data_IF_526449907801
#
_entry.id   IF_526449907801
#
_cell.length_a   1.000
_cell.length_b   1.000
_cell.length_c   1.000
_cell.angle_alpha   90.00
_cell.angle_beta   90.00
_cell.angle_gamma   90.00
#
_symmetry.space_group_name_H-M   'P 1'
#
loop_
_entity.id
_entity.type
_entity.pdbx_description
1 polymer ?
#
# COMPACT_ATOMS: atom_id res chain seq x y z
N UNK A 1 -5.72 7.99 36.78
CA UNK A 1 -5.12 7.41 38.12
C UNK A 1 -5.48 8.25 39.11
N UNK A 2 -6.10 8.03 40.04
CA UNK A 2 -6.96 8.16 40.89
C UNK A 2 -7.03 10.07 40.84
N UNK A 3 -8.09 9.93 39.85
CA UNK A 3 -8.62 11.21 39.06
C UNK A 3 -7.64 12.12 38.69
N UNK A 4 -6.36 12.07 38.35
CA UNK A 4 -5.05 12.01 37.09
C UNK A 4 -4.99 11.73 35.95
N UNK A 5 -4.89 12.43 34.99
CA UNK A 5 -4.44 11.89 33.82
C UNK A 5 -2.79 11.24 33.93
N UNK A 6 -2.98 9.89 33.54
CA UNK A 6 -1.53 9.27 33.49
C UNK A 6 -0.73 9.14 31.86
N UNK A 7 0.28 9.84 32.18
CA UNK A 7 1.02 9.83 30.74
C UNK A 7 1.26 8.25 30.62
N UNK A 8 0.92 7.74 29.82
CA UNK A 8 1.61 5.88 28.75
C UNK A 8 3.01 6.18 28.43
N UNK A 9 3.89 5.52 28.49
CA UNK A 9 5.49 5.33 28.46
C UNK A 9 5.13 3.96 26.75
N UNK A 10 4.29 4.63 26.01
CA UNK A 10 4.12 4.16 24.94
C UNK A 10 4.95 5.07 23.51
N UNK A 11 5.64 4.46 22.43
CA UNK A 11 5.84 5.07 20.86
C UNK A 11 4.33 6.30 21.02
N UNK A 12 4.51 7.28 20.50
CA UNK A 12 3.43 8.23 19.76
C UNK A 12 3.14 7.56 18.73
N UNK A 13 3.70 6.45 17.66
CA UNK A 13 2.76 5.83 17.12
C UNK A 13 2.82 4.23 17.32
N UNK A 14 1.89 4.39 18.46
CA UNK A 14 1.39 3.24 18.95
C UNK A 14 0.10 3.23 19.06
N UNK A 15 -0.61 1.78 18.75
CA UNK A 15 -2.33 1.75 18.49
C UNK A 15 -2.55 0.80 19.27
N UNK A 16 -3.63 0.85 20.44
CA UNK A 16 -4.56 -0.17 21.18
C UNK A 16 -4.75 -1.09 20.17
N UNK A 17 -4.71 -2.41 20.04
CA UNK A 17 -5.58 -3.59 19.05
C UNK A 17 -6.78 -4.29 19.74
N UNK A 18 -6.55 -4.38 20.75
CA UNK A 18 -7.86 -5.20 21.91
C UNK A 18 -7.71 -5.91 22.86
N UNK A 19 -8.38 -6.06 23.18
CA UNK A 19 -8.03 -7.38 24.76
C UNK A 19 -8.43 -9.01 24.40
N UNK A 20 -7.29 -9.96 24.47
CA UNK A 20 -7.75 -11.37 23.90
C UNK A 20 -6.93 -11.66 25.39
N UNK A 21 -7.84 -12.97 25.65
CA UNK A 21 -7.64 -13.70 26.92
C UNK A 21 -6.72 -13.06 28.25
N UNK A 22 -7.31 -12.16 28.79
CA UNK A 22 -6.50 -11.52 29.39
C UNK A 22 -5.33 -10.52 29.34
N UNK A 23 -4.95 -10.22 28.52
CA UNK A 23 -3.85 -9.30 27.82
C UNK A 23 -4.47 -8.41 27.18
N UNK A 24 -4.03 -6.86 27.04
CA UNK A 24 -4.52 -5.78 26.32
C UNK A 24 -3.11 -5.89 25.16
N UNK A 25 -3.69 -5.67 24.16
CA UNK A 25 -2.52 -5.57 22.99
C UNK A 25 -2.58 -4.38 22.12
N UNK A 26 -0.92 -3.86 21.70
CA UNK A 26 -0.76 -2.85 21.27
C UNK A 26 0.08 -3.79 19.75
N UNK A 27 0.41 -2.40 19.08
CA UNK A 27 0.68 -2.29 17.85
C UNK A 27 1.62 -0.71 17.50
N UNK A 28 3.08 -0.77 17.67
CA UNK A 28 3.49 0.12 17.13
C UNK A 28 4.34 -0.03 15.77
N UNK A 29 4.03 1.68 15.26
CA UNK A 29 4.80 1.96 13.95
C UNK A 29 5.94 2.53 13.89
N UNK A 30 6.36 2.63 14.79
CA UNK A 30 7.85 2.70 15.00
C UNK A 30 8.75 1.64 15.81
N UNK A 31 9.59 1.64 15.91
CA UNK A 31 10.78 0.81 16.67
C UNK A 31 10.27 1.16 17.92
N UNK A 32 10.53 0.42 18.87
CA UNK A 32 9.81 0.61 20.46
C UNK A 32 10.54 -0.17 21.71
N UNK A 33 11.75 0.51 22.18
CA UNK A 33 13.01 -0.12 22.99
C UNK A 33 12.32 0.08 24.25
N UNK A 34 12.11 -0.82 24.95
CA UNK A 34 11.83 -0.43 26.60
C UNK A 34 12.16 -1.45 27.26
N UNK A 35 12.23 -1.52 28.74
CA UNK A 35 12.69 -2.58 29.60
C UNK A 35 14.03 -3.89 28.82
N UNK A 36 15.07 -2.74 28.54
CA UNK A 36 16.32 -3.66 27.55
C UNK A 36 15.79 -4.54 26.15
N UNK A 37 14.80 -4.73 25.83
CA UNK A 37 14.08 -4.79 24.74
C UNK A 37 13.50 -4.06 23.18
N UNK A 38 13.63 -4.04 22.21
CA UNK A 38 13.50 -3.61 20.71
C UNK A 38 12.53 -4.40 20.48
N UNK A 39 10.86 -3.99 20.35
CA UNK A 39 10.17 -4.23 19.62
C UNK A 39 9.83 -3.36 18.23
N UNK A 40 10.36 -4.37 16.61
CA UNK A 40 10.09 -3.94 15.71
C UNK A 40 8.76 -2.96 15.37
N UNK A 41 9.27 -2.06 14.57
CA UNK A 41 7.91 -1.09 13.82
C UNK A 41 7.10 -2.22 13.20
N UNK A 42 5.40 -2.33 13.66
CA UNK A 42 4.55 -3.46 13.15
C UNK A 42 4.15 -4.19 13.88
N UNK A 43 4.85 -4.62 14.89
CA UNK A 43 4.89 -6.22 16.33
C UNK A 43 3.54 -5.97 16.87
N UNK A 44 3.06 -7.26 17.39
CA UNK A 44 2.21 -6.94 18.18
C UNK A 44 2.67 -7.01 19.11
N UNK A 45 2.45 -6.73 20.18
CA UNK A 45 2.69 -6.66 21.95
C UNK A 45 1.72 -6.78 23.02
N UNK A 46 2.14 -7.51 24.01
CA UNK A 46 0.62 -8.14 24.80
C UNK A 46 1.45 -7.38 26.10
N UNK A 47 0.58 -7.09 26.71
CA UNK A 47 0.81 -6.84 28.45
C UNK A 47 -0.74 -7.64 28.95
N UNK A 48 -0.12 -8.10 30.31
CA UNK A 48 -1.19 -8.79 31.16
C UNK A 48 -1.73 -7.46 31.78
N UNK A 49 -3.13 -7.90 31.28
CA UNK A 49 -4.25 -6.75 31.74
C UNK A 49 -4.50 -6.46 33.23
N UNK A 50 -4.55 -7.25 33.89
CA UNK A 50 -4.35 -6.63 35.74
C UNK A 50 -3.26 -6.08 35.98
N UNK A 51 -1.89 -6.83 35.93
CA UNK A 51 -0.82 -5.83 35.50
C UNK A 51 -0.47 -4.49 35.32
N UNK A 52 -1.13 -4.74 34.01
CA UNK A 52 -1.56 -3.16 33.45
C UNK A 52 -2.32 -2.20 33.92
N UNK A 53 -3.49 -2.69 34.41
CA UNK A 53 -4.53 -1.77 35.01
C UNK A 53 -3.76 -1.55 36.60
N UNK A 54 -3.19 -1.93 37.24
CA UNK A 54 -2.19 -1.63 38.19
C UNK A 54 -1.26 -0.98 38.32
N UNK A 55 -0.21 -1.21 37.07
CA UNK A 55 0.18 -0.26 36.76
C UNK A 55 0.96 0.05 34.98
N UNK A 56 0.56 0.51 34.40
CA UNK A 56 0.61 0.63 32.84
C UNK A 56 1.93 0.53 32.26
N UNK A 57 2.94 1.98 32.87
CA UNK A 57 4.20 1.78 32.53
C UNK A 57 4.85 0.56 33.57
N UNK A 58 4.80 0.43 34.52
CA UNK A 58 5.50 -1.32 34.98
C UNK A 58 4.75 -2.61 34.22
N UNK A 59 4.01 -2.53 34.15
CA UNK A 59 3.48 -3.78 33.38
C UNK A 59 4.40 -4.75 31.96
N UNK A 60 4.46 -5.77 32.35
CA UNK A 60 5.53 -6.65 31.18
C UNK A 60 5.24 -6.79 29.97
N UNK A 61 5.88 -6.09 29.14
CA UNK A 61 5.57 -6.44 27.50
C UNK A 61 6.28 -8.17 27.33
N UNK A 62 5.21 -8.22 26.32
CA UNK A 62 5.53 -9.42 25.92
C UNK A 62 5.39 -9.27 24.42
N UNK A 63 6.49 -10.32 23.22
CA UNK A 63 6.25 -10.27 21.92
C UNK A 63 5.58 -11.08 21.61
N UNK A 64 3.93 -10.97 20.48
CA UNK A 64 2.86 -11.73 20.42
C UNK A 64 3.77 -12.15 18.99
N UNK A 65 3.87 -11.25 18.04
CA UNK A 65 4.07 -11.86 16.56
C UNK A 65 5.14 -10.30 16.13
N UNK A 66 5.56 -10.35 15.21
CA UNK A 66 6.89 -9.57 14.75
C UNK A 66 6.78 -10.31 12.88
N UNK A 67 7.06 -9.08 11.91
CA UNK A 67 6.76 -9.08 11.09
C UNK A 67 8.01 -9.78 10.02
N UNK A 68 8.22 -10.90 9.79
CA UNK A 68 9.15 -11.11 8.18
C UNK A 68 9.32 -9.79 7.60
N UNK A 69 10.52 -9.90 6.76
CA UNK A 69 11.31 -8.50 5.82
C UNK A 69 10.31 -8.23 4.78
N UNK A 70 8.78 -9.34 4.43
CA UNK A 70 8.16 -8.91 3.64
C UNK A 70 6.96 -9.51 3.70
N UNK A 71 6.48 -8.92 5.73
CA UNK A 71 5.40 -9.46 5.76
C UNK A 71 5.22 -7.98 6.80
N UNK A 72 3.53 -7.83 6.44
CA UNK A 72 3.26 -6.34 7.48
C UNK A 72 1.71 -6.89 7.64
N UNK A 73 1.41 -6.19 8.39
CA UNK A 73 -0.38 -6.43 9.07
C UNK A 73 -1.28 -5.36 8.34
N UNK A 74 -1.83 -5.89 7.86
CA UNK A 74 -3.25 -4.73 7.44
C UNK A 74 -4.29 -4.41 8.30
N UNK A 75 -4.71 -5.16 9.04
CA UNK A 75 -5.13 -4.86 10.04
C UNK A 75 -5.84 -5.53 10.99
N UNK A 76 -6.17 -5.92 11.93
CA UNK A 76 -7.07 -6.61 13.16
C UNK A 76 -8.38 -6.57 13.52
N UNK A 77 -8.77 -7.14 13.94
CA UNK A 77 -10.00 -7.05 15.14
C UNK A 77 -10.25 -8.56 16.07
N UNK A 78 -10.67 -8.27 17.02
CA UNK A 78 -10.97 -9.21 18.37
C UNK A 78 -12.56 -9.60 17.74
N UNK A 79 -12.58 -11.37 18.12
CA UNK A 79 -13.44 -12.07 18.25
C UNK A 79 -13.48 -12.55 19.54
N UNK A 80 -14.97 -12.93 20.36
CA UNK A 80 -14.86 -14.12 21.38
C UNK A 80 -13.26 -14.93 21.29
N UNK A 81 -13.25 -15.56 20.49
CA UNK A 81 -12.28 -16.81 20.31
C UNK A 81 -11.04 -16.35 19.96
N UNK A 82 -10.84 -15.15 19.70
CA UNK A 82 -9.46 -14.41 19.75
C UNK A 82 -9.14 -13.44 19.32
N UNK A 83 -7.93 -12.81 18.49
CA UNK A 83 -7.61 -12.08 17.38
C UNK A 83 -7.31 -12.59 16.26
N UNK A 84 -7.40 -11.28 15.25
CA UNK A 84 -7.61 -11.89 14.25
C UNK A 84 -6.90 -11.20 13.01
N UNK A 85 -5.64 -11.29 12.27
CA UNK A 85 -5.03 -10.03 11.65
C UNK A 85 -4.69 -10.37 10.33
N UNK A 86 -5.30 -9.96 9.63
CA UNK A 86 -4.80 -9.31 8.38
C UNK A 86 -3.75 -8.93 7.71
N UNK A 87 -2.59 -9.70 7.65
CA UNK A 87 -1.21 -9.23 6.86
C UNK A 87 -0.94 -9.77 5.21
N UNK A 88 0.36 -9.10 5.12
CA UNK A 88 0.53 -9.38 3.98
C UNK A 88 1.90 -10.30 4.15
N UNK A 89 1.78 -11.45 3.04
CA UNK A 89 3.30 -11.97 2.96
C UNK A 89 4.06 -11.58 1.33
N UNK A 90 5.21 -11.19 1.52
CA UNK A 90 5.27 -10.56 -0.35
C UNK A 90 4.20 -9.93 -1.10
N UNK A 91 3.45 -8.97 -0.34
CA UNK A 91 2.07 -8.48 -1.29
C UNK A 91 1.15 -10.11 -1.52
N UNK A 92 0.61 -11.13 -1.18
CA UNK A 92 -0.21 -11.76 -1.04
C UNK A 92 -0.89 -12.10 0.62
N UNK A 93 -2.11 -11.94 0.71
CA UNK A 93 -3.10 -11.46 1.82
C UNK A 93 -2.83 -12.80 2.75
N UNK A 94 -3.28 -13.00 3.35
CA UNK A 94 -3.38 -13.88 4.99
C UNK A 94 -4.10 -13.41 6.38
N UNK A 95 -5.07 -14.14 6.45
CA UNK A 95 -5.30 -14.20 7.75
C UNK A 95 -4.69 -14.87 9.21
N UNK A 96 -4.36 -14.14 10.07
CA UNK A 96 -3.84 -15.40 11.23
C UNK A 96 -4.85 -14.92 12.35
N UNK A 97 -5.11 -16.23 13.25
CA UNK A 97 -5.82 -16.00 14.21
C UNK A 97 -4.69 -16.47 15.29
N UNK A 98 -4.50 -15.46 15.96
CA UNK A 98 -3.93 -15.43 17.11
C UNK A 98 -5.01 -15.63 18.93
N UNK A 99 -4.13 -16.63 19.59
CA UNK A 99 -4.84 -17.12 21.17
C UNK A 99 -3.73 -17.36 21.94
N UNK A 100 -4.36 -16.94 23.24
CA UNK A 100 -3.14 -17.67 24.15
C UNK A 100 -3.45 -18.52 25.64
N UNK A 101 -2.89 -19.46 24.78
CA UNK A 101 -3.24 -20.79 25.83
C UNK A 101 -1.76 -21.72 26.61
N UNK A 102 -1.88 -22.19 27.53
CA UNK A 102 -0.77 -23.02 28.15
C UNK A 102 0.31 -21.84 28.57
N UNK A 103 -0.02 -20.20 28.79
CA UNK A 103 1.20 -19.10 29.26
C UNK A 103 1.99 -18.77 27.80
N UNK A 104 1.06 -19.60 26.52
CA UNK A 104 1.64 -18.62 25.63
C UNK A 104 0.87 -17.97 24.29
N UNK A 105 1.37 -17.37 23.53
CA UNK A 105 0.49 -16.68 22.28
C UNK A 105 1.20 -17.70 21.57
N UNK A 106 -0.15 -18.01 20.76
CA UNK A 106 -0.14 -19.13 19.26
C UNK A 106 -0.73 -18.65 17.84
N UNK A 107 -1.02 -19.35 17.47
CA UNK A 107 -1.14 -18.41 15.92
C UNK A 107 -1.56 -19.32 14.89
N UNK A 108 -2.61 -19.71 14.34
CA UNK A 108 -3.12 -20.22 13.17
C UNK A 108 -3.67 -19.33 11.51
N UNK A 109 -3.30 -20.15 10.19
CA UNK A 109 -3.84 -19.36 9.33
C UNK A 109 -5.08 -19.88 9.02
N UNK A 110 -6.28 -18.91 9.41
CA UNK A 110 -7.82 -18.94 8.56
C UNK A 110 -7.47 -19.65 7.28
N UNK A 111 -8.32 -20.61 6.82
CA UNK A 111 -8.55 -21.40 5.52
C UNK A 111 -9.51 -20.61 4.61
N UNK A 112 -8.41 -19.28 4.18
CA UNK A 112 -8.93 -18.61 2.89
C UNK A 112 -7.97 -19.19 1.28
N UNK A 113 -8.56 -18.58 0.75
CA UNK A 113 -8.03 -18.66 -0.72
C UNK A 113 -6.66 -18.02 -0.62
N UNK A 114 -5.49 -18.59 -0.95
CA UNK A 114 -3.93 -18.62 -1.25
C UNK A 114 -4.34 -17.58 -2.80
N UNK A 115 -3.16 -16.64 -2.72
CA UNK A 115 -2.68 -15.90 -3.77
C UNK A 115 -3.58 -14.62 -4.34
N UNK A 116 -4.58 -14.21 -3.01
CA UNK A 116 -5.84 -12.97 -3.37
C UNK A 116 -4.89 -11.87 -2.22
N UNK A 117 -5.57 -10.60 -2.22
CA UNK A 117 -5.59 -9.66 -1.30
C UNK A 117 -7.05 -10.10 -0.33
N UNK A 118 -6.61 -9.88 0.82
CA UNK A 118 -7.41 -10.54 2.24
C UNK A 118 -7.79 -9.38 2.98
N UNK A 119 -8.62 -9.02 3.03
CA UNK A 119 -9.26 -7.99 4.07
C UNK A 119 -10.10 -8.42 5.42
N UNK A 120 -10.27 -7.75 6.02
CA UNK A 120 -11.57 -8.43 7.32
C UNK A 120 -12.82 -7.43 6.67
N UNK A 121 -13.70 -8.16 6.94
CA UNK A 121 -15.09 -7.13 6.50
C UNK A 121 -15.77 -6.34 7.49
N UNK A 122 -15.72 -7.34 8.70
CA UNK A 122 -17.00 -7.32 9.88
C UNK A 122 -16.21 -8.57 11.12
N UNK A 123 -16.94 -7.93 11.79
CA UNK A 123 -16.74 -8.65 12.96
C UNK A 123 -17.42 -8.77 14.15
N UNK A 124 -17.84 -9.40 15.25
CA UNK A 124 -18.44 -9.46 16.50
C UNK A 124 -17.12 -9.84 17.52
N UNK A 125 -16.85 -8.84 18.47
CA UNK A 125 -16.65 -8.63 19.74
C UNK A 125 -17.04 -9.72 20.86
N UNK A 126 -18.63 -9.76 20.40
CA UNK A 126 -19.32 -10.46 21.66
C UNK A 126 -19.33 -12.48 21.18
N UNK A 127 -19.01 -12.66 20.42
CA UNK A 127 -19.30 -14.01 18.87
C UNK A 127 -17.77 -14.17 18.28
N UNK A 128 -18.16 -15.46 17.55
CA UNK A 128 -16.99 -15.74 16.75
C UNK A 128 -17.37 -15.55 15.52
N UNK A 129 -18.63 -14.58 15.08
CA UNK A 129 -18.74 -13.95 13.55
C UNK A 129 -17.64 -13.26 13.45
N UNK A 130 -17.57 -13.87 12.06
CA UNK A 130 -15.96 -12.59 11.26
C UNK A 130 -16.73 -13.04 9.86
N UNK A 131 -16.42 -12.14 9.11
CA UNK A 131 -16.07 -11.54 7.40
C UNK A 131 -15.29 -11.06 7.07
N UNK A 132 -14.96 -12.06 5.53
CA UNK A 132 -13.56 -12.05 4.84
C UNK A 132 -13.92 -11.18 3.63
N UNK A 133 -12.96 -10.25 2.69
CA UNK A 133 -13.38 -9.79 2.01
C UNK A 133 -11.99 -10.37 0.84
N UNK A 134 -12.21 -11.45 -0.46
CA UNK A 134 -10.75 -11.91 -0.99
C UNK A 134 -10.81 -11.44 -2.36
N UNK A 135 -9.86 -11.09 -3.00
CA UNK A 135 -9.66 -10.30 -4.16
C UNK A 135 -8.71 -10.82 -4.95
N UNK A 136 -8.63 -11.04 -6.28
CA UNK A 136 -7.73 -11.28 -7.25
C UNK A 136 -7.57 -9.81 -8.23
N UNK A 137 -6.67 -10.15 -9.23
CA UNK A 137 -6.81 -9.32 -10.14
C UNK A 137 -8.07 -9.85 -10.97
N UNK A 138 -8.53 -11.40 -11.43
CA UNK A 138 -8.83 -11.84 -12.36
C UNK A 138 -10.48 -12.54 -11.93
N UNK A 139 -10.35 -12.43 -10.58
CA UNK A 139 -11.41 -12.88 -9.57
C UNK A 139 -12.47 -12.19 -9.01
N UNK A 140 -13.84 -12.15 -9.47
CA UNK A 140 -14.50 -10.85 -8.71
C UNK A 140 -14.29 -10.75 -6.94
N UNK A 141 -14.63 -9.80 -6.44
CA UNK A 141 -14.40 -9.51 -4.78
C UNK A 141 -15.57 -10.91 -4.36
N UNK A 142 -15.18 -11.88 -3.46
CA UNK A 142 -16.24 -12.17 -2.74
C UNK A 142 -15.84 -12.33 -1.39
N UNK A 143 -16.88 -12.51 -0.47
CA UNK A 143 -17.40 -12.57 0.99
C UNK A 143 -17.01 -13.81 1.48
N UNK A 144 -16.49 -14.08 1.91
CA UNK A 144 -16.30 -15.46 3.01
C UNK A 144 -16.83 -14.74 4.49
N UNK A 145 -17.92 -16.19 4.99
CA UNK A 145 -18.30 -16.06 6.41
C UNK A 145 -18.19 -17.34 7.10
N UNK A 146 -17.79 -17.24 8.66
CA UNK A 146 -17.48 -18.12 9.43
C UNK A 146 -18.45 -17.57 11.18
N UNK A 147 -19.06 -18.50 11.56
CA UNK A 147 -19.60 -18.48 12.88
C UNK A 147 -18.48 -18.85 13.84
N UNK A 148 -16.92 -19.15 13.27
CA UNK A 148 -16.14 -20.13 14.39
C UNK A 148 -16.32 -21.01 14.11
N UNK A 149 -17.15 -21.92 14.11
CA UNK A 149 -17.66 -23.36 14.35
C UNK A 149 -17.06 -24.46 13.22
N UNK A 150 -17.09 -23.79 11.94
CA UNK A 150 -16.79 -24.20 10.83
C UNK A 150 -15.59 -23.28 10.21
N UNK A 151 -14.75 -23.92 8.86
CA UNK A 151 -13.89 -23.41 7.95
C UNK A 151 -14.99 -21.87 7.57
N UNK A 152 -14.04 -21.01 6.96
CA UNK A 152 -15.02 -19.54 6.25
C UNK A 152 -15.69 -20.88 4.84
N UNK A 153 -17.05 -19.86 4.85
CA UNK A 153 -17.45 -20.48 3.60
C UNK A 153 -17.86 -19.22 2.60
N UNK A 154 -18.43 -19.21 1.36
CA UNK A 154 -18.62 -18.28 0.37
C UNK A 154 -20.00 -17.69 0.47
N UNK A 155 -20.13 -16.43 1.70
CA UNK A 155 -21.50 -15.83 1.72
C UNK A 155 -21.74 -15.27 0.38
N UNK A 156 -21.17 -14.62 -0.33
CA UNK A 156 -21.32 -13.70 -1.90
C UNK A 156 -20.60 -13.13 -2.69
N UNK A 157 -20.27 -13.09 -4.24
CA UNK A 157 -19.62 -13.17 -5.07
C UNK A 157 -20.03 -11.71 -5.26
N UNK A 158 -19.07 -10.85 -6.14
CA UNK A 158 -19.35 -9.76 -6.66
C UNK A 158 -19.42 -9.97 -8.33
N UNK A 159 -20.46 -9.46 -9.08
CA UNK A 159 -20.62 -10.23 -10.68
C UNK A 159 -19.16 -9.53 -11.01
N UNK A 160 -19.16 -10.86 -11.87
CA UNK A 160 -18.27 -11.19 -12.79
C UNK A 160 -18.14 -9.67 -14.14
N UNK A 161 -17.51 -9.23 -14.21
CA UNK A 161 -17.11 -7.77 -15.71
C UNK A 161 -16.89 -7.71 -16.62
N UNK A 162 -15.68 -8.91 -16.77
CA UNK A 162 -14.81 -9.69 -18.21
C UNK A 162 -14.24 -10.72 -17.53
N UNK A 163 -14.28 -11.53 -18.90
CA UNK A 163 -13.81 -13.27 -18.90
C UNK A 163 -11.82 -12.74 -18.79
N UNK A 164 -11.79 -13.60 -17.42
CA UNK A 164 -10.63 -14.15 -17.15
C UNK A 164 -9.73 -15.39 -18.16
N UNK A 165 -10.06 -15.79 -18.54
CA UNK A 165 -10.10 -17.08 -19.22
C UNK A 165 -8.76 -16.52 -20.42
N UNK A 166 -8.50 -15.73 -20.83
CA UNK A 166 -7.65 -15.35 -21.60
C UNK A 166 -6.58 -14.28 -21.00
N UNK A 167 -6.32 -14.00 -19.92
CA UNK A 167 -5.50 -13.72 -18.67
C UNK A 167 -4.51 -13.97 -17.97
N UNK A 168 -3.80 -14.02 -17.74
CA UNK A 168 -2.67 -14.44 -16.83
C UNK A 168 -2.25 -13.54 -15.79
N UNK A 169 -1.69 -14.18 -14.60
CA UNK A 169 -1.20 -12.80 -13.26
C UNK A 169 0.25 -13.41 -12.89
N UNK A 170 1.11 -12.79 -13.20
CA UNK A 170 2.58 -13.26 -12.63
C UNK A 170 2.92 -12.22 -12.06
N UNK A 171 4.15 -12.20 -10.76
CA UNK A 171 4.64 -11.30 -9.67
C UNK A 171 6.52 -11.59 -10.50
N UNK A 172 6.61 -10.28 -10.75
CA UNK A 172 8.39 -9.76 -10.83
C UNK A 172 9.07 -9.04 -9.87
N UNK A 173 9.94 -8.79 -10.06
CA UNK A 173 11.06 -7.52 -9.34
C UNK A 173 11.85 -7.10 -9.97
N UNK A 174 11.67 -5.92 -10.28
CA UNK A 174 12.56 -4.99 -10.57
C UNK A 174 14.00 -4.85 -10.01
N UNK A 175 14.76 -4.40 -10.06
CA UNK A 175 16.15 -4.30 -9.20
C UNK A 175 16.26 -2.72 -9.59
N UNK A 176 15.66 -1.96 -8.34
CA UNK A 176 16.09 -0.23 -8.59
C UNK A 176 17.15 0.45 -8.24
N UNK A 177 17.45 2.00 -8.24
CA UNK A 177 18.96 2.12 -8.23
C UNK A 177 19.78 2.17 -7.50
N UNK A 178 18.89 1.61 -6.20
CA UNK A 178 20.41 1.50 -4.89
C UNK A 178 20.22 0.12 -4.78
N UNK A 179 19.52 -0.83 -5.68
CA UNK A 179 19.71 -2.55 -5.67
C UNK A 179 18.52 -3.18 -4.60
N UNK A 180 17.37 -2.44 -4.37
CA UNK A 180 16.35 -2.51 -3.82
C UNK A 180 15.34 -3.43 -4.85
N UNK A 181 15.08 -4.42 -4.39
CA UNK A 181 13.70 -5.41 -5.33
C UNK A 181 12.01 -4.98 -4.65
N UNK A 182 11.89 -4.48 -6.15
CA UNK A 182 10.86 -3.74 -5.75
C UNK A 182 10.08 -4.85 -6.95
N UNK A 183 8.90 -5.96 -6.28
CA UNK A 183 7.71 -6.44 -6.43
C UNK A 183 6.61 -5.29 -7.55
N UNK A 184 6.68 -6.44 -8.24
CA UNK A 184 4.76 -5.63 -9.46
C UNK A 184 4.21 -6.92 -10.01
N UNK A 185 3.24 -6.87 -9.93
CA UNK A 185 2.62 -7.90 -10.99
C UNK A 185 1.88 -7.48 -12.18
N UNK A 186 1.93 -8.45 -13.30
CA UNK A 186 1.89 -8.35 -14.46
C UNK A 186 0.31 -8.86 -15.07
N UNK A 187 -0.80 -8.60 -14.97
CA UNK A 187 -2.34 -8.94 -15.81
C UNK A 187 -2.11 -9.12 -17.26
N UNK A 188 -1.82 -10.10 -17.82
CA UNK A 188 -1.30 -10.13 -19.82
C UNK A 188 -2.11 -11.22 -20.09
N UNK A 189 -2.15 -10.93 -21.90
CA UNK A 189 -2.96 -12.43 -22.26
C UNK A 189 -2.13 -13.49 -22.57
N UNK A 190 -2.39 -14.72 -21.88
CA UNK A 190 -1.84 -15.94 -22.26
C UNK A 190 -1.29 -15.83 -24.00
N UNK A 191 0.08 -16.33 -23.64
CA UNK A 191 0.40 -16.68 -24.82
C UNK A 191 1.22 -15.37 -25.42
N UNK A 192 1.13 -14.00 -24.46
CA UNK A 192 1.68 -12.68 -24.91
C UNK A 192 2.88 -12.86 -25.30
N UNK A 193 3.72 -12.21 -26.58
CA UNK A 193 4.89 -12.81 -27.22
C UNK A 193 5.69 -11.89 -26.37
N UNK A 194 7.34 -11.78 -25.91
CA UNK A 194 8.46 -10.98 -25.73
C UNK A 194 8.86 -10.13 -26.16
N UNK A 195 8.22 -9.58 -27.45
CA UNK A 195 8.52 -8.72 -28.55
C UNK A 195 8.06 -7.15 -28.67
N UNK A 196 8.12 -6.66 -26.95
CA UNK A 196 7.89 -5.66 -26.99
C UNK A 196 6.98 -4.77 -27.80
N UNK A 197 5.70 -5.60 -28.40
CA UNK A 197 4.66 -4.87 -28.84
C UNK A 197 3.44 -5.12 -28.38
N UNK A 198 3.32 -5.30 -26.79
CA UNK A 198 2.33 -5.41 -26.12
C UNK A 198 1.81 -3.73 -25.81
N UNK A 199 0.90 -3.31 -25.54
CA UNK A 199 0.21 -2.15 -25.22
C UNK A 199 0.20 -2.30 -23.61
N UNK A 200 0.67 -1.65 -23.05
CA UNK A 200 1.17 -1.66 -21.32
C UNK A 200 0.53 -0.62 -20.80
N UNK A 201 -0.55 -1.12 -19.59
CA UNK A 201 -0.63 0.00 -18.53
C UNK A 201 -0.33 0.25 -17.32
N UNK A 202 0.80 0.81 -16.64
CA UNK A 202 1.35 0.61 -15.72
C UNK A 202 0.88 1.86 -14.98
N UNK A 203 0.78 1.32 -13.54
CA UNK A 203 0.30 2.21 -12.15
C UNK A 203 0.91 1.54 -11.11
N UNK A 204 1.05 2.57 -10.19
CA UNK A 204 1.77 2.59 -8.46
C UNK A 204 0.93 3.80 -7.51
N UNK A 205 1.55 4.01 -6.83
CA UNK A 205 1.11 4.94 -6.13
C UNK A 205 2.33 5.81 -4.95
N UNK A 206 3.17 5.30 -4.37
CA UNK A 206 4.64 5.39 -3.27
C UNK A 206 4.18 6.45 -2.52
N UNK A 207 3.03 5.85 -1.56
CA UNK A 207 3.39 7.37 -0.14
C UNK A 207 1.89 7.27 0.53
N UNK A 208 2.18 8.06 1.66
CA UNK A 208 1.63 7.68 2.50
C UNK A 208 1.28 6.24 3.33
N UNK A 209 2.25 5.28 3.01
CA UNK A 209 2.22 3.98 3.83
C UNK A 209 0.80 3.49 3.62
N UNK A 210 0.39 3.72 1.71
CA UNK A 210 -0.89 3.42 0.85
C UNK A 210 -0.16 2.13 0.53
N UNK A 211 -0.56 1.22 0.64
CA UNK A 211 -0.38 -0.05 -0.12
C UNK A 211 -0.86 -0.63 -1.52
N UNK A 212 -0.40 -1.01 -2.56
CA UNK A 212 -1.18 -1.08 -3.58
C UNK A 212 -1.51 -2.61 -3.86
N UNK A 213 -2.62 -2.95 -3.63
CA UNK A 213 -2.87 -4.68 -3.75
C UNK A 213 -3.37 -5.16 -5.07
N UNK A 214 -3.33 -6.64 -5.15
CA UNK A 214 -4.22 -7.09 -5.86
C UNK A 214 -5.58 -7.05 -5.99
N UNK A 215 -6.16 -6.70 -7.11
CA UNK A 215 -7.77 -5.39 -7.17
C UNK A 215 -8.55 -6.52 -8.04
N UNK A 216 -10.17 -6.74 -7.73
CA UNK A 216 -10.34 -7.26 -8.99
C UNK A 216 -10.94 -5.92 -10.18
N UNK A 217 -9.94 -6.26 -11.68
CA UNK A 217 -10.45 -5.53 -13.07
C UNK A 217 -11.35 -5.14 -13.25
N UNK A 218 -12.43 -5.45 -12.66
CA UNK A 218 -13.88 -4.84 -13.90
C UNK A 218 -13.95 -4.41 -14.65
N UNK A 219 -13.62 -3.07 -14.70
CA UNK A 219 -13.55 -1.95 -15.97
C UNK A 219 -12.22 -2.05 -16.30
N UNK A 220 -11.02 -2.31 -16.01
CA UNK A 220 -9.57 -2.46 -16.32
C UNK A 220 -9.53 -3.89 -17.22
N UNK A 221 -10.03 -4.64 -16.59
CA UNK A 221 -10.21 -6.10 -17.49
C UNK A 221 -10.75 -6.31 -19.00
N UNK A 222 -12.10 -5.46 -18.77
CA UNK A 222 -13.27 -5.47 -19.47
C UNK A 222 -12.82 -4.66 -20.90
N UNK A 223 -11.89 -3.15 -20.51
CA UNK A 223 -11.61 -2.44 -21.58
C UNK A 223 -10.37 -2.49 -21.67
N UNK A 224 -9.04 -3.32 -21.10
CA UNK A 224 -7.93 -2.88 -21.58
C UNK A 224 -7.70 -4.53 -21.83
N UNK A 225 -7.64 -5.79 -20.65
CA UNK A 225 -7.00 -6.69 -20.44
C UNK A 225 -7.82 -7.60 -21.65
N UNK A 226 -8.88 -7.62 -21.94
CA UNK A 226 -9.46 -8.60 -22.92
C UNK A 226 -9.31 -8.13 -24.32
N UNK A 227 -9.01 -6.64 -24.71
CA UNK A 227 -8.41 -6.40 -25.85
C UNK A 227 -6.99 -6.62 -25.97
N UNK A 228 -6.32 -7.34 -25.14
CA UNK A 228 -4.55 -8.20 -25.84
C UNK A 228 -4.33 -6.89 -24.60
N UNK A 229 -4.65 -5.73 -23.96
CA UNK A 229 -3.39 -5.42 -23.12
C UNK A 229 -2.41 -5.65 -22.09
N UNK A 230 -2.23 -5.44 -21.56
CA UNK A 230 -1.42 -6.14 -20.23
C UNK A 230 -1.41 -4.79 -19.10
N UNK A 231 -1.61 -5.21 -18.14
CA UNK A 231 -1.80 -3.95 -16.67
C UNK A 231 -0.64 -4.31 -15.80
N UNK A 232 -0.23 -3.66 -15.16
CA UNK A 232 1.19 -3.80 -14.74
C UNK A 232 0.86 -2.47 -13.01
N UNK A 233 0.41 -3.31 -12.05
CA UNK A 233 0.85 -2.82 -10.09
C UNK A 233 2.33 -2.80 -10.05
N UNK A 234 3.13 -1.45 -9.63
CA UNK A 234 3.82 -1.26 -9.03
C UNK A 234 3.80 -1.30 -7.56
N UNK A 235 4.73 -1.70 -6.70
CA UNK A 235 4.66 -2.31 -5.21
C UNK A 235 5.97 -1.47 -4.56
N UNK A 236 5.92 0.25 -5.01
CA UNK A 236 7.24 0.92 -4.70
C UNK A 236 7.27 1.23 -3.36
N UNK A 237 8.33 2.01 -2.93
CA UNK A 237 8.63 2.63 -1.95
C UNK A 237 8.06 4.08 -1.55
N UNK A 238 7.70 3.91 0.00
CA UNK A 238 6.61 5.06 0.01
C UNK A 238 5.25 4.37 0.10
N UNK A 239 4.62 3.06 -0.34
CA UNK A 239 3.48 2.21 -0.04
C UNK A 239 3.69 1.54 1.21
N UNK A 240 2.46 1.09 1.56
CA UNK A 240 2.37 -0.13 2.78
C UNK A 240 3.05 -1.27 2.44
N UNK A 241 3.21 -1.96 1.59
CA UNK A 241 3.47 -3.23 0.92
C UNK A 241 4.52 -3.97 1.97
N UNK A 242 5.33 -3.82 2.65
CA UNK A 242 6.33 -3.87 3.71
C UNK A 242 6.10 -3.25 5.01
N UNK A 243 5.15 -2.80 5.47
CA UNK A 243 5.22 -1.76 6.73
C UNK A 243 5.23 -0.54 6.63
N UNK A 244 5.76 0.25 8.04
CA UNK A 244 6.55 1.58 7.87
C UNK A 244 7.62 1.45 7.55
N UNK A 245 8.72 0.36 7.78
CA UNK A 245 9.98 0.82 7.09
C UNK A 245 10.01 1.54 5.76
N UNK A 246 9.21 0.41 4.66
CA UNK A 246 9.26 0.08 3.40
C UNK A 246 8.34 2.03 3.10
N UNK A 247 7.44 2.58 4.11
CA UNK A 247 7.09 4.05 3.56
C UNK A 247 8.32 4.72 4.06
N UNK A 248 8.81 4.70 5.21
CA UNK A 248 9.97 5.64 6.04
C UNK A 248 10.96 5.32 4.97
N UNK A 249 11.55 4.91 4.45
CA UNK A 249 12.37 4.83 3.27
C UNK A 249 12.23 5.49 1.86
N UNK A 250 11.01 6.30 1.63
CA UNK A 250 10.91 7.34 0.58
C UNK A 250 9.81 8.20 0.94
N UNK A 251 10.42 8.81 2.16
CA UNK A 251 9.44 10.19 2.18
C UNK A 251 10.43 11.53 2.41
N UNK A 252 10.16 12.63 2.26
CA UNK A 252 10.91 13.66 2.56
C UNK A 252 12.16 13.75 1.45
N UNK A 253 13.07 14.23 2.30
CA UNK A 253 14.62 13.80 1.42
C UNK A 253 14.89 12.86 0.70
N UNK A 254 14.16 11.76 1.04
CA UNK A 254 14.30 10.47 0.36
C UNK A 254 12.92 9.89 -0.76
N UNK A 255 12.50 10.75 -0.97
CA UNK A 255 11.26 10.84 -1.69
C UNK A 255 11.69 10.22 -3.13
N UNK A 256 12.58 10.67 -3.61
CA UNK A 256 13.04 10.16 -5.11
C UNK A 256 13.14 9.16 -5.46
N UNK A 257 13.32 7.87 -4.29
CA UNK A 257 13.75 6.50 -4.23
C UNK A 257 12.09 5.86 -4.58
N UNK A 258 11.16 6.82 -4.65
CA UNK A 258 9.89 6.37 -4.64
C UNK A 258 9.69 6.58 -6.95
N UNK A 259 10.13 7.15 -7.32
CA UNK A 259 10.14 7.26 -8.68
C UNK A 259 11.05 6.38 -9.68
N UNK A 260 12.56 6.66 -8.58
CA UNK A 260 13.34 5.38 -8.91
C UNK A 260 12.96 4.04 -9.11
N UNK A 261 12.09 3.83 -8.37
CA UNK A 261 11.57 2.40 -7.98
C UNK A 261 10.35 2.09 -8.82
N UNK A 262 9.29 3.18 -9.75
CA UNK A 262 8.48 3.29 -10.20
C UNK A 262 9.21 3.10 -12.10
N UNK A 263 10.33 3.46 -11.90
CA UNK A 263 10.95 4.13 -13.69
C UNK A 263 11.69 2.63 -13.64
N UNK A 264 12.56 2.09 -12.69
CA UNK A 264 13.15 0.68 -12.87
C UNK A 264 12.38 -0.32 -12.65
N UNK A 265 10.98 -0.32 -12.54
CA UNK A 265 9.71 -1.41 -13.00
C UNK A 265 9.49 -0.94 -14.48
N UNK A 266 8.94 0.27 -14.97
CA UNK A 266 9.05 0.68 -16.41
C UNK A 266 10.44 0.09 -17.54
N UNK A 267 11.65 0.20 -17.04
CA UNK A 267 12.79 -0.79 -17.53
C UNK A 267 12.60 -1.92 -17.57
N UNK A 268 12.42 -2.79 -16.52
CA UNK A 268 12.13 -3.97 -16.37
C UNK A 268 11.36 -4.53 -17.17
N UNK A 269 10.27 -4.09 -17.29
CA UNK A 269 9.08 -4.18 -18.25
C UNK A 269 9.57 -4.59 -19.97
N UNK A 270 10.19 -2.95 -20.16
CA UNK A 270 10.70 -3.08 -21.74
C UNK A 270 11.85 -4.06 -21.45
N UNK A 271 12.70 -4.40 -20.80
CA UNK A 271 14.16 -5.08 -21.11
C UNK A 271 13.77 -6.11 -21.12
N UNK A 272 12.59 -6.85 -20.76
CA UNK A 272 11.88 -8.36 -20.60
C UNK A 272 10.96 -8.37 -21.65
N UNK A 273 10.76 -7.13 -22.56
CA UNK A 273 10.56 -7.59 -24.08
C UNK A 273 8.95 -7.34 -23.85
N UNK A 274 8.48 -7.02 -22.45
CA UNK A 274 6.80 -7.19 -22.04
C UNK A 274 6.19 -6.00 -23.12
N UNK A 275 7.33 -4.87 -23.21
CA UNK A 275 6.03 -3.87 -24.01
C UNK A 275 7.59 -3.08 -24.17
N UNK A 276 7.40 -1.28 -24.99
CA UNK A 276 7.93 -0.77 -25.51
C UNK A 276 7.69 0.30 -24.78
N UNK A 277 8.53 1.39 -24.92
CA UNK A 277 8.78 3.21 -25.09
C UNK A 277 7.08 3.14 -25.59
N UNK A 278 6.98 3.21 -26.88
CA UNK A 278 6.16 3.43 -27.56
C UNK A 278 4.70 3.35 -27.11
N UNK A 279 4.92 1.59 -26.49
CA UNK A 279 3.69 0.83 -26.25
C UNK A 279 3.67 1.13 -24.65
N UNK A 280 4.40 1.66 -23.29
CA UNK A 280 4.22 1.94 -22.44
C UNK A 280 3.53 3.29 -22.14
N UNK A 281 2.08 3.05 -21.75
CA UNK A 281 1.91 3.85 -20.96
C UNK A 281 1.08 3.76 -19.32
N UNK A 282 1.24 5.50 -18.86
CA UNK A 282 1.54 5.30 -17.03
C UNK A 282 0.40 6.03 -16.82
N UNK A 283 -0.24 5.16 -15.64
CA UNK A 283 -1.82 6.23 -14.98
C UNK A 283 -1.65 6.16 -13.79
N UNK A 284 -2.29 7.23 -12.94
CA UNK A 284 -2.02 7.32 -11.56
C UNK A 284 -2.91 8.89 -11.10
N UNK A 285 -3.41 8.40 -10.14
CA UNK A 285 -3.95 9.55 -9.43
C UNK A 285 -3.63 10.11 -7.95
N UNK A 286 -3.86 11.56 -7.89
CA UNK A 286 -3.58 12.44 -6.49
C UNK A 286 -2.20 11.93 -6.20
N UNK A 287 -1.32 11.67 -5.19
CA UNK A 287 -0.23 11.06 -5.15
C UNK A 287 0.71 10.39 -6.01
N UNK A 288 -0.40 9.58 -6.81
CA UNK A 288 -0.03 8.85 -7.96
C UNK A 288 -0.45 9.57 -9.22
N UNK A 289 -0.92 10.86 -9.12
CA UNK A 289 -0.50 11.71 -10.26
C UNK A 289 0.46 12.42 -10.48
N UNK A 290 1.14 12.77 -9.16
CA UNK A 290 2.51 13.53 -9.05
C UNK A 290 3.61 12.17 -9.25
N UNK A 291 3.43 11.05 -8.84
CA UNK A 291 4.21 9.94 -9.62
C UNK A 291 4.19 10.20 -10.90
N UNK A 292 3.12 10.19 -11.65
CA UNK A 292 3.26 10.07 -13.51
C UNK A 292 4.18 11.42 -14.03
N UNK A 293 3.51 12.17 -13.39
CA UNK A 293 3.93 13.38 -13.71
C UNK A 293 5.37 13.69 -13.77
N UNK A 294 6.26 12.90 -12.48
CA UNK A 294 7.15 13.29 -11.86
C UNK A 294 7.97 11.87 -12.80
N UNK A 295 7.56 11.16 -13.44
CA UNK A 295 8.53 10.15 -14.08
C UNK A 295 8.29 10.39 -15.15
N UNK A 296 7.53 11.01 -16.21
CA UNK A 296 7.61 11.55 -17.62
C UNK A 296 8.32 13.08 -17.80
N UNK A 297 8.48 13.44 -16.38
CA UNK A 297 9.33 14.77 -16.67
C UNK A 297 10.42 14.41 -16.75
N UNK A 298 11.41 13.62 -15.79
CA UNK A 298 12.64 12.99 -15.49
C UNK A 298 12.97 12.21 -16.37
N UNK A 299 12.01 10.85 -17.22
CA UNK A 299 12.38 10.22 -18.40
C UNK A 299 11.28 10.14 -19.55
N UNK A 300 11.07 10.95 -20.20
CA UNK A 300 10.37 11.14 -21.32
C UNK A 300 10.45 10.42 -22.41
N UNK A 301 11.34 9.66 -22.32
CA UNK A 301 11.78 8.93 -23.51
C UNK A 301 11.20 7.25 -23.02
N UNK A 302 10.50 7.08 -21.77
CA UNK A 302 10.53 6.01 -21.28
C UNK A 302 8.83 5.46 -21.63
N UNK A 303 8.16 6.23 -22.07
CA UNK A 303 6.52 5.94 -22.52
C UNK A 303 5.67 6.64 -23.19
N UNK A 304 4.87 6.66 -23.85
CA UNK A 304 4.37 6.79 -24.82
C UNK A 304 2.65 7.88 -24.46
N UNK A 305 2.44 7.23 -23.28
CA UNK A 305 1.18 8.07 -22.86
C UNK A 305 1.09 8.08 -21.71
N UNK A 306 0.20 9.42 -20.56
CA UNK A 306 0.17 9.31 -19.62
C UNK A 306 -1.38 9.92 -19.15
N UNK A 307 -2.03 8.93 -18.31
CA UNK A 307 -3.10 9.63 -17.72
C UNK A 307 -2.84 10.12 -16.06
N UNK A 308 -2.79 11.47 -16.14
CA UNK A 308 -2.99 12.15 -14.60
C UNK A 308 -4.07 12.46 -13.95
N UNK A 309 -4.34 12.13 -12.67
CA UNK A 309 -6.03 11.79 -12.40
C UNK A 309 -5.72 12.76 -10.70
N UNK A 310 -6.68 14.10 -10.97
CA UNK A 310 -6.49 14.64 -9.62
C UNK A 310 -4.72 15.04 -8.65
N UNK A 311 -3.82 15.58 -9.72
CA UNK A 311 -2.53 15.26 -9.28
C UNK A 311 -2.20 16.08 -8.34
N UNK A 312 -0.88 16.12 -7.79
CA UNK A 312 -0.05 17.60 -6.93
C UNK A 312 1.43 17.52 -7.72
N UNK A 313 0.70 18.49 -8.96
CA UNK A 313 2.33 19.06 -9.79
C UNK A 313 2.90 20.11 -9.43
N UNK A 314 2.27 21.40 -8.58
CA UNK A 314 3.32 22.26 -7.88
C UNK A 314 3.43 22.20 -6.84
N UNK A 315 4.80 21.55 -6.52
CA UNK A 315 5.06 21.15 -5.01
C UNK A 315 6.15 22.06 -4.56
N UNK A 316 6.45 23.41 -5.29
CA UNK A 316 6.52 24.62 -4.31
C UNK A 316 5.30 25.42 -3.97
N UNK A 317 4.37 24.91 -3.86
CA UNK A 317 3.37 25.33 -3.42
C UNK A 317 2.30 25.22 -3.09
N UNK A 318 2.42 23.25 -3.44
CA UNK A 318 1.53 22.85 -2.78
C UNK A 318 0.56 22.48 -1.51
N UNK A 319 1.89 23.24 -0.56
CA UNK A 319 1.37 23.44 1.00
C UNK A 319 0.01 24.47 1.20
N UNK A 320 0.29 25.67 0.73
CA UNK A 320 -0.88 26.75 0.83
C UNK A 320 -2.16 25.87 -0.34
N UNK A 321 -1.82 25.21 -1.20
CA UNK A 321 -3.03 24.75 -1.91
C UNK A 321 -3.82 23.26 -1.34
N UNK A 322 -5.29 23.84 -1.57
CA UNK A 322 -6.46 22.65 -0.67
C UNK A 322 -5.69 22.30 0.60
N UNK A 323 -5.92 20.59 0.45
CA UNK A 323 -4.94 19.99 1.94
C UNK A 323 -3.46 20.35 2.12
N UNK A 324 -2.93 20.54 1.39
CA UNK A 324 -1.67 20.62 0.86
C UNK A 324 -0.58 20.64 3.09
N UNK A 325 -0.93 21.57 3.34
CA UNK A 325 -0.35 21.73 4.55
C UNK A 325 -0.24 20.47 5.64
N UNK A 326 -0.73 18.92 5.55
CA UNK A 326 -1.05 18.05 6.08
C UNK A 326 -0.26 17.11 5.43
N UNK A 327 0.20 17.34 4.63
CA UNK A 327 1.21 16.60 3.75
C UNK A 327 2.66 16.83 3.65
N UNK A 328 2.89 17.85 4.20
CA UNK A 328 4.47 18.23 5.07
C UNK A 328 5.25 17.33 5.51
N UNK A 329 4.55 16.30 6.65
CA UNK A 329 4.96 14.51 6.86
C UNK A 329 5.71 14.00 5.80
N UNK A 330 5.42 14.29 4.75
CA UNK A 330 5.34 13.15 3.61
C UNK A 330 6.23 13.96 2.52
N UNK A 331 6.09 15.39 2.12
CA UNK A 331 6.79 15.91 1.06
C UNK A 331 8.03 16.73 1.27
N UNK A 332 7.68 17.01 2.80
CA UNK A 332 8.49 18.31 3.55
C UNK A 332 8.20 19.82 3.23
N UNK A 333 8.73 20.73 3.57
CA UNK A 333 7.70 22.52 3.50
C UNK A 333 9.39 22.65 2.79
N UNK A 334 8.38 23.44 1.62
CA UNK A 334 8.92 24.34 0.51
C UNK A 334 9.25 25.59 1.10
N UNK A 335 9.21 26.16 2.21
CA UNK A 335 9.19 27.46 2.80
C UNK A 335 10.62 27.45 3.53
N UNK A 336 11.22 26.00 4.01
CA UNK A 336 12.87 25.67 4.33
C UNK A 336 13.22 25.56 3.24
N UNK A 337 14.51 26.32 3.32
CA UNK A 337 15.66 26.69 1.69
C UNK A 337 15.75 25.70 1.29
N UNK A 338 16.49 24.23 2.31
CA UNK A 338 17.37 23.33 2.16
C UNK A 338 15.86 22.03 1.53
N UNK A 339 14.79 21.95 2.48
CA UNK A 339 13.81 21.23 1.40
C UNK A 339 13.45 21.26 0.41
N UNK A 340 13.10 22.72 0.21
CA UNK A 340 12.58 23.05 -0.87
C UNK A 340 13.54 22.59 -2.56
N UNK A 341 15.36 22.59 -1.88
CA UNK A 341 16.07 22.18 -3.24
C UNK A 341 15.43 20.65 -3.60
N UNK A 342 14.73 19.90 -2.79
CA UNK A 342 14.80 18.34 -3.09
C UNK A 342 13.39 18.53 -3.58
N UNK A 343 12.60 19.43 -2.97
CA UNK A 343 11.43 18.90 -3.21
C UNK A 343 11.18 19.57 -4.81
N UNK A 344 12.30 20.86 -5.62
CA UNK A 344 11.99 21.23 -6.52
C UNK A 344 12.58 20.30 -7.59
N UNK A 345 13.64 19.43 -7.45
CA UNK A 345 14.23 18.51 -8.27
C UNK A 345 12.99 17.12 -8.70
N UNK A 346 11.73 16.97 -8.00
CA UNK A 346 11.01 16.13 -8.69
C UNK A 346 9.61 17.32 -8.87
N UNK A 347 9.50 18.25 -8.79
CA UNK A 347 8.32 19.18 -9.27
C UNK A 347 7.96 18.59 -10.23
N UNK A 348 6.77 18.33 -10.96
CA UNK A 348 6.55 18.25 -12.26
C UNK A 348 6.40 19.83 -12.69
N UNK A 349 5.48 20.57 -12.17
CA UNK A 349 5.58 21.71 -12.77
C UNK A 349 6.34 22.99 -12.81
N UNK A 350 7.74 22.62 -12.16
CA UNK A 350 9.05 23.18 -12.61
C UNK A 350 9.73 22.60 -13.37
N UNK A 351 10.03 21.36 -13.89
CA UNK A 351 10.41 20.77 -14.89
C UNK A 351 10.41 20.30 -15.72
N UNK A 352 8.92 20.70 -16.57
CA UNK A 352 8.69 20.36 -17.57
C UNK A 352 9.07 21.35 -18.23
N UNK A 353 9.69 21.48 -19.37
CA UNK A 353 10.45 22.27 -20.07
C UNK A 353 10.01 22.35 -21.53
N UNK A 354 10.68 23.62 -22.52
CA UNK A 354 10.27 23.72 -23.67
C UNK A 354 11.02 22.96 -24.20
N UNK A 355 10.44 22.35 -25.93
CA UNK A 355 11.47 21.44 -26.70
C UNK A 355 11.96 20.10 -26.52
N UNK A 356 11.33 19.61 -25.49
CA UNK A 356 10.81 17.87 -24.55
C UNK A 356 10.08 17.93 -25.37
N UNK A 357 10.13 16.43 -25.54
CA UNK A 357 9.22 15.37 -26.16
C UNK A 357 8.23 14.55 -25.11
N UNK A 358 7.12 15.25 -24.55
CA UNK A 358 6.85 14.14 -23.47
C UNK A 358 5.85 13.17 -23.91
N UNK A 359 5.47 11.90 -23.25
CA UNK A 359 4.51 11.30 -23.67
C UNK A 359 3.01 12.20 -23.62
N UNK A 360 1.79 12.36 -24.57
CA UNK A 360 0.86 11.86 -24.66
C UNK A 360 -0.08 12.65 -23.48
N UNK A 361 -0.55 13.17 -22.82
CA UNK A 361 -1.00 13.51 -21.47
C UNK A 361 -2.54 13.75 -21.36
N UNK A 362 -2.98 12.94 -21.03
CA UNK A 362 -4.58 13.05 -20.21
C UNK A 362 -4.71 13.53 -19.14
N UNK A 363 -4.65 14.65 -18.57
CA UNK A 363 -5.19 15.28 -17.59
C UNK A 363 -6.49 15.55 -17.03
N UNK A 364 -7.16 15.04 -15.79
CA UNK A 364 -8.24 15.34 -15.26
C UNK A 364 -8.52 15.79 -14.41
N UNK A 365 -9.28 16.38 -13.77
CA UNK A 365 -9.37 17.11 -12.33
C UNK A 365 -10.83 17.36 -12.00
N UNK A 366 -11.33 17.68 -10.60
CA UNK A 366 -12.82 18.21 -10.47
C UNK A 366 -12.64 19.54 -10.12
N UNK A 367 -13.43 20.52 -10.33
CA UNK A 367 -13.96 21.84 -9.85
C UNK A 367 -14.23 21.67 -7.87
N UNK A 368 -14.59 20.40 -8.03
CA UNK A 368 -14.90 20.47 -6.55
C UNK A 368 -13.91 19.47 -5.58
N UNK A 369 -13.00 19.19 -5.98
CA UNK A 369 -11.96 18.94 -5.33
C UNK A 369 -11.80 19.80 -4.28
N UNK A 370 -12.01 19.29 -2.55
CA UNK A 370 -11.47 20.34 -1.85
C UNK A 370 -9.64 20.01 -0.91
N UNK A 371 -9.32 18.49 -1.53
CA UNK A 371 -7.77 17.84 -0.95
C UNK A 371 -7.09 18.20 -1.94
N UNK A 372 -6.71 17.92 -3.20
CA UNK A 372 -5.71 18.22 -3.74
C UNK A 372 -5.51 19.82 -4.42
N UNK A 373 -7.00 20.11 -4.84
CA UNK A 373 -7.40 21.19 -5.72
C UNK A 373 -7.15 21.35 -7.37
N UNK A 374 -8.06 21.46 -7.56
CA UNK A 374 -8.02 21.49 -9.52
C UNK A 374 -7.16 22.63 -9.86
N UNK A 375 -6.13 23.64 -9.56
CA UNK A 375 -5.37 24.48 -9.36
C UNK A 375 -3.50 23.25 -9.99
N UNK A 376 -3.70 22.49 -9.80
CA UNK A 376 -2.16 21.47 -10.19
C UNK A 376 -3.00 21.02 -11.66
N UNK A 377 -4.01 20.37 -11.69
CA UNK A 377 -4.38 20.07 -13.32
C UNK A 377 -4.07 21.04 -14.04
N UNK A 378 -4.44 22.29 -13.37
CA UNK A 378 -4.71 23.86 -14.33
C UNK A 378 -2.99 24.10 -14.73
N UNK A 379 -2.51 23.83 -14.31
CA UNK A 379 -0.75 24.55 -14.43
C UNK A 379 0.23 23.31 -14.96
N UNK A 380 0.01 22.04 -14.51
CA UNK A 380 0.37 21.24 -15.84
C UNK A 380 -0.80 21.25 -17.49
#
# INVERSE_FOLDING_TARGET
KDGQWLQLELPTKANPVGIVDGHMLFSPDVDWTVDGQTFLADSLVAVDLEEWKANPNGAKKALVWAPGYRQTKQGSTVTAGGLYVAMLDNVVGKVLKFNFADGKWASTQVDLPDNATIGIAASSDDSDQIMYTVSGFLEPTTLYYTDGTTAPSVLKTSPTYFDPAGASVEQYEAVSKDGTKIPYFIVKPKGMKADGSTATLLTGYGGFQVPRLPAYLGSTGKLWVEKGGAYVLANMRGGGEFGPQWHQTAIRENKQRTWDDFIAVAEDLVKRGFTSPEHLGIQGGSQGGLLVGTAFTQRPDLFGAAIVQIPLFDMLRYHVIGRGASWIGEYGDPRIPEQRAWIEDYSPYQKISSGVDYPEPFLWASTADDRTHPAHARKG
#
